data_IF_280635008460
#
_entry.id   IF_280635008460
#
_cell.length_a   1.000
_cell.length_b   1.000
_cell.length_c   1.000
_cell.angle_alpha   90.00
_cell.angle_beta   90.00
_cell.angle_gamma   90.00
#
_symmetry.space_group_name_H-M   'P 1'
#
loop_
_entity.id
_entity.type
_entity.pdbx_description
1 polymer ?
#
# COMPACT_ATOMS: atom_id res chain seq x y z
N UNK A 1 -10.39 4.46 -16.44
CA UNK A 1 -10.66 4.01 -15.32
C UNK A 1 -10.07 4.82 -13.90
N UNK A 2 -9.54 5.69 -13.87
CA UNK A 2 -9.09 6.97 -12.73
C UNK A 2 -9.92 7.06 -12.00
N UNK A 3 -10.98 7.67 -12.35
CA UNK A 3 -12.04 8.87 -11.29
C UNK A 3 -12.64 7.99 -9.93
N UNK A 4 -12.86 6.82 -10.42
CA UNK A 4 -13.67 6.14 -8.85
C UNK A 4 -12.61 6.67 -7.70
N UNK A 5 -11.65 6.54 -7.45
CA UNK A 5 -10.47 5.73 -6.74
C UNK A 5 -10.78 7.57 -5.87
N UNK A 6 -10.51 8.53 -6.58
CA UNK A 6 -10.39 9.79 -6.45
C UNK A 6 -11.91 10.51 -5.08
N UNK A 7 -13.23 9.82 -5.64
CA UNK A 7 -14.32 10.04 -5.30
C UNK A 7 -14.80 9.28 -3.86
N UNK A 8 -13.74 9.03 -2.83
CA UNK A 8 -13.85 8.08 -1.86
C UNK A 8 -12.78 9.74 -0.69
N UNK A 9 -13.59 10.31 0.27
CA UNK A 9 -13.01 11.38 0.24
C UNK A 9 -11.85 11.13 1.73
N UNK A 10 -11.91 9.53 2.20
CA UNK A 10 -11.01 10.05 3.26
C UNK A 10 -9.37 9.22 2.65
N UNK A 11 -9.65 8.06 1.80
CA UNK A 11 -8.47 7.79 1.35
C UNK A 11 -8.23 8.31 -0.13
N UNK A 12 -8.87 9.07 -0.64
CA UNK A 12 -8.60 9.70 -2.26
C UNK A 12 -7.75 11.17 -2.26
N UNK A 13 -8.33 11.73 -0.99
CA UNK A 13 -7.81 13.09 -0.83
C UNK A 13 -6.27 12.51 -0.19
N UNK A 14 -6.16 11.77 0.52
CA UNK A 14 -4.69 11.53 1.33
C UNK A 14 -3.81 11.53 0.12
N UNK A 15 -3.99 10.42 -0.75
CA UNK A 15 -3.33 9.77 -1.99
C UNK A 15 -3.18 10.88 -2.91
N UNK A 16 -4.26 11.77 -2.95
CA UNK A 16 -4.22 13.08 -4.07
C UNK A 16 -2.95 14.55 -3.05
N UNK A 17 -2.91 14.67 -2.04
CA UNK A 17 -2.18 14.80 -1.61
C UNK A 17 -0.56 14.25 -1.27
N UNK A 18 -0.47 13.10 -1.21
CA UNK A 18 0.97 12.24 -1.24
C UNK A 18 1.43 12.34 -2.92
N UNK A 19 0.48 12.93 -3.73
CA UNK A 19 0.90 12.13 -5.45
C UNK A 19 1.67 13.62 -5.81
N UNK A 20 0.64 14.71 -5.16
CA UNK A 20 0.71 16.45 -5.91
C UNK A 20 1.21 17.55 -4.77
N UNK A 21 1.38 16.78 -3.67
CA UNK A 21 1.77 17.78 -2.72
C UNK A 21 3.55 17.72 -2.24
N UNK A 22 3.83 18.70 -1.54
CA UNK A 22 5.36 18.89 -1.54
C UNK A 22 6.12 17.58 -0.82
N UNK A 23 7.21 17.58 -1.01
CA UNK A 23 8.07 16.47 -0.83
C UNK A 23 7.87 16.22 0.64
N UNK A 24 7.71 17.05 1.56
CA UNK A 24 6.99 16.76 3.06
C UNK A 24 5.89 15.70 2.99
N UNK A 25 5.25 15.89 2.30
CA UNK A 25 3.97 15.63 2.41
C UNK A 25 3.66 13.93 1.69
N UNK A 26 4.90 13.53 1.00
CA UNK A 26 5.12 12.63 0.51
C UNK A 26 5.82 11.49 1.62
N UNK A 27 6.83 12.01 2.49
CA UNK A 27 7.43 11.53 3.67
C UNK A 27 6.17 11.25 4.68
N UNK A 28 5.09 12.24 5.09
CA UNK A 28 4.41 11.98 5.82
C UNK A 28 3.33 10.64 5.65
N UNK A 29 3.32 10.91 4.43
CA UNK A 29 2.24 9.64 3.89
C UNK A 29 2.79 7.88 3.99
N UNK A 30 4.32 7.55 3.87
CA UNK A 30 5.08 7.32 4.28
C UNK A 30 5.25 6.76 5.62
N UNK A 31 5.17 7.60 6.16
CA UNK A 31 5.36 7.37 8.15
C UNK A 31 3.86 6.77 8.48
N UNK A 32 2.84 7.54 7.63
CA UNK A 32 1.47 7.31 8.40
C UNK A 32 1.11 5.91 7.75
N UNK A 33 1.80 5.29 6.90
CA UNK A 33 1.27 4.10 6.78
C UNK A 33 2.22 3.00 7.20
N UNK A 34 3.52 3.42 7.65
CA UNK A 34 4.33 2.53 8.42
C UNK A 34 3.45 2.30 9.79
N UNK A 35 3.20 3.68 9.95
CA UNK A 35 2.51 3.65 11.68
C UNK A 35 1.04 3.04 11.67
N UNK A 36 -0.06 3.13 10.79
CA UNK A 36 -0.89 2.00 11.10
C UNK A 36 -0.54 0.48 10.20
N UNK A 37 0.56 0.03 9.86
CA UNK A 37 1.09 -1.16 9.60
C UNK A 37 1.66 -1.34 11.17
N UNK A 38 2.02 -0.92 11.91
CA UNK A 38 2.72 -0.89 12.84
C UNK A 38 1.40 -1.18 13.99
N UNK A 39 0.47 -0.63 13.79
CA UNK A 39 -0.68 -0.02 14.69
C UNK A 39 -1.47 -2.41 14.62
N UNK A 40 -1.45 -2.38 12.59
CA UNK A 40 -1.59 -3.65 12.85
C UNK A 40 -1.39 -4.83 13.02
N UNK A 41 -0.10 -4.45 13.28
CA UNK A 41 0.68 -5.58 13.89
C UNK A 41 0.36 -6.17 15.49
N UNK A 42 0.14 -4.51 16.03
CA UNK A 42 -0.31 -4.53 17.22
C UNK A 42 -1.51 -5.26 18.09
N UNK A 43 -2.28 -4.98 17.08
CA UNK A 43 -3.96 -4.96 17.13
C UNK A 43 -4.16 -6.67 16.62
N UNK A 44 -3.77 -7.04 15.20
CA UNK A 44 -4.54 -7.75 14.53
C UNK A 44 -2.98 -9.27 15.18
N UNK A 45 -1.66 -9.43 15.67
CA UNK A 45 -0.77 -9.88 15.61
C UNK A 45 0.10 -10.22 14.88
N UNK A 46 0.42 -11.57 14.75
CA UNK A 46 0.90 -12.18 13.84
C UNK A 46 0.33 -12.40 12.45
N UNK A 47 -1.26 -12.41 12.69
CA UNK A 47 -1.98 -12.19 11.10
C UNK A 47 -1.42 -11.11 10.41
N UNK A 48 -1.38 -10.09 11.12
CA UNK A 48 -0.90 -8.47 10.01
C UNK A 48 0.77 -9.00 9.24
N UNK A 49 1.61 -9.81 9.89
CA UNK A 49 2.59 -10.43 9.13
C UNK A 49 2.42 -11.47 7.33
N UNK A 50 1.66 -12.36 8.49
CA UNK A 50 1.37 -13.76 7.55
C UNK A 50 0.57 -13.92 6.26
N UNK A 51 -0.21 -12.49 6.41
CA UNK A 51 -0.94 -11.72 5.03
C UNK A 51 -0.33 -11.85 4.10
N UNK A 52 0.43 -10.99 4.03
CA UNK A 52 1.21 -9.76 3.24
C UNK A 52 2.37 -11.14 2.65
N UNK A 53 3.00 -12.11 3.54
CA UNK A 53 4.10 -12.56 3.12
C UNK A 53 3.09 -14.09 2.32
N UNK A 54 2.24 -14.53 2.91
CA UNK A 54 1.25 -15.01 1.74
C UNK A 54 0.74 -14.67 0.52
N UNK A 55 0.58 -13.59 0.41
CA UNK A 55 0.07 -12.50 -0.79
C UNK A 55 1.14 -12.38 -1.30
N UNK A 56 2.05 -12.21 -0.87
CA UNK A 56 3.68 -11.88 -1.75
C UNK A 56 4.15 -13.06 -2.51
N UNK A 57 3.54 -14.40 -2.30
CA UNK A 57 3.62 -15.67 -2.99
C UNK A 57 3.11 -16.15 -4.14
N UNK A 58 2.41 -15.61 -4.63
CA UNK A 58 1.14 -15.48 -5.65
C UNK A 58 1.92 -14.30 -6.63
N UNK A 59 2.32 -13.04 -6.17
CA UNK A 59 2.46 -12.37 -6.64
C UNK A 59 4.30 -12.30 -7.36
N UNK A 60 5.16 -13.18 -6.86
CA UNK A 60 6.14 -13.44 -7.13
C UNK A 60 6.33 -14.72 -8.64
N UNK A 61 5.24 -15.22 -8.28
CA UNK A 61 5.11 -15.99 -9.38
C UNK A 61 4.31 -15.78 -10.43
N UNK A 62 4.08 -14.19 -10.64
CA UNK A 62 3.24 -13.73 -12.00
C UNK A 62 4.46 -12.94 -12.49
N UNK A 63 4.97 -12.09 -11.19
CA UNK A 63 6.48 -11.91 -11.92
C UNK A 63 7.30 -12.57 -12.14
N UNK A 64 7.52 -13.72 -11.80
CA UNK A 64 8.82 -14.86 -12.81
C UNK A 64 8.13 -14.91 -14.38
N UNK A 65 6.40 -15.71 -14.51
CA UNK A 65 6.08 -15.69 -15.24
C UNK A 65 6.23 -14.30 -16.53
N UNK A 66 5.82 -13.20 -16.03
CA UNK A 66 6.08 -12.05 -16.83
C UNK A 66 7.42 -12.08 -17.00
N UNK A 67 8.82 -11.98 -16.11
CA UNK A 67 10.07 -12.12 -16.63
C UNK A 67 10.47 -13.15 -17.94
N UNK A 68 9.46 -14.26 -17.51
CA UNK A 68 9.96 -15.39 -18.54
C UNK A 68 9.18 -15.16 -19.99
N UNK A 69 8.13 -14.39 -19.74
CA UNK A 69 7.32 -14.44 -21.38
C UNK A 69 8.23 -13.25 -22.10
N UNK A 70 9.49 -12.60 -21.20
CA UNK A 70 10.37 -11.48 -21.80
C UNK A 70 9.44 -10.15 -22.66
#
# INVERSE_FOLDING_TARGET
MGELIYRVPLIGWILKEAMQGPTTAKVLFVVNLLMVWLLAILTFGYPAIIIPALAAVPAMFVVLILITKG
#
